data_IF_099275560760
#
_entry.id   IF_099275560760
#
_cell.length_a   1.000
_cell.length_b   1.000
_cell.length_c   1.000
_cell.angle_alpha   90.00
_cell.angle_beta   90.00
_cell.angle_gamma   90.00
#
_symmetry.space_group_name_H-M   'P 1'
#
loop_
_entity.id
_entity.type
_entity.pdbx_description
1 polymer ?
#
# COMPACT_ATOMS: atom_id res chain seq x y z
N UNK A 1 -69.85 -26.70 -59.35
CA UNK A 1 -69.46 -26.50 -60.88
C UNK A 1 -68.45 -25.34 -60.86
N UNK A 2 -66.95 -25.52 -61.77
CA UNK A 2 -66.28 -24.75 -62.29
C UNK A 2 -65.53 -23.90 -61.30
N UNK A 3 -64.17 -24.63 -60.62
CA UNK A 3 -62.83 -23.93 -61.80
C UNK A 3 -62.72 -22.29 -61.54
N UNK A 4 -61.51 -22.26 -60.58
CA UNK A 4 -60.14 -22.02 -61.49
C UNK A 4 -58.82 -22.61 -59.87
N UNK A 5 -57.91 -23.25 -60.25
CA UNK A 5 -56.96 -23.39 -60.23
C UNK A 5 -56.07 -22.52 -60.74
N UNK A 6 -54.93 -22.63 -60.65
CA UNK A 6 -53.64 -22.84 -59.94
C UNK A 6 -52.46 -21.61 -59.57
N UNK A 7 -51.77 -21.47 -58.39
CA UNK A 7 -50.33 -21.86 -59.21
C UNK A 7 -49.74 -21.56 -58.11
N UNK A 8 -49.06 -23.12 -56.62
CA UNK A 8 -48.12 -23.27 -57.38
C UNK A 8 -46.67 -22.16 -56.51
N UNK A 9 -45.96 -22.98 -55.98
CA UNK A 9 -45.46 -24.60 -55.37
C UNK A 9 -44.91 -24.19 -53.83
N UNK A 10 -45.07 -25.34 -53.09
CA UNK A 10 -44.33 -26.70 -52.92
C UNK A 10 -43.10 -26.31 -52.58
N UNK A 11 -42.54 -27.02 -51.47
CA UNK A 11 -42.58 -27.94 -50.77
C UNK A 11 -41.35 -28.17 -49.48
N UNK A 12 -41.89 -29.09 -48.43
CA UNK A 12 -41.08 -29.66 -47.52
C UNK A 12 -39.63 -29.51 -47.45
N UNK A 13 -39.30 -28.99 -45.73
CA UNK A 13 -39.11 -30.00 -44.77
C UNK A 13 -37.55 -30.21 -45.06
N UNK A 14 -36.54 -30.07 -44.22
CA UNK A 14 -35.78 -30.88 -43.42
C UNK A 14 -34.75 -30.67 -42.36
N UNK A 15 -34.68 -31.12 -41.08
CA UNK A 15 -33.48 -31.36 -40.91
C UNK A 15 -33.05 -29.96 -39.45
N UNK A 16 -32.85 -29.92 -38.42
CA UNK A 16 -32.19 -29.45 -37.30
C UNK A 16 -30.62 -29.98 -37.52
N UNK A 17 -29.44 -29.27 -37.41
CA UNK A 17 -28.36 -29.48 -36.88
C UNK A 17 -27.71 -28.59 -36.10
N UNK A 18 -27.61 -28.58 -35.10
CA UNK A 18 -26.87 -27.96 -33.77
C UNK A 18 -25.64 -26.99 -34.83
N UNK A 19 -25.41 -25.91 -34.31
CA UNK A 19 -23.64 -25.43 -33.52
C UNK A 19 -23.39 -24.14 -33.38
N UNK A 20 -23.52 -23.65 -32.30
CA UNK A 20 -22.54 -22.26 -32.15
C UNK A 20 -22.55 -21.22 -32.30
N UNK A 21 -22.37 -19.94 -31.68
CA UNK A 21 -22.11 -18.87 -31.83
C UNK A 21 -23.12 -17.56 -31.65
N UNK A 22 -23.63 -17.57 -30.70
CA UNK A 22 -24.60 -16.07 -30.65
C UNK A 22 -23.57 -14.90 -30.58
N UNK A 23 -23.86 -14.34 -32.02
CA UNK A 23 -23.60 -12.73 -32.21
C UNK A 23 -24.94 -12.35 -32.17
N UNK A 24 -25.47 -11.86 -30.98
CA UNK A 24 -26.21 -11.06 -30.88
C UNK A 24 -25.79 -9.50 -30.90
N UNK A 25 -26.41 -9.09 -32.57
CA UNK A 25 -26.29 -7.93 -33.06
C UNK A 25 -27.27 -7.25 -32.49
N UNK A 26 -27.06 -6.47 -31.81
CA UNK A 26 -27.99 -5.09 -30.78
C UNK A 26 -28.11 -4.39 -31.76
N UNK A 27 -28.95 -4.33 -33.12
CA UNK A 27 -29.61 -3.12 -33.69
C UNK A 27 -30.16 -2.08 -32.84
N UNK A 28 -29.34 -0.86 -32.15
CA UNK A 28 -29.81 0.28 -31.41
C UNK A 28 -29.90 1.33 -32.65
N UNK A 29 -31.55 1.22 -32.91
CA UNK A 29 -32.57 2.20 -33.79
C UNK A 29 -31.45 3.61 -33.13
N UNK A 30 -31.12 4.03 -34.23
CA UNK A 30 -30.99 5.55 -34.21
C UNK A 30 -31.94 6.66 -34.64
N UNK A 31 -31.78 6.95 -33.51
CA UNK A 31 -32.42 8.27 -33.44
C UNK A 31 -31.74 9.58 -33.25
N UNK A 32 -31.45 10.32 -34.34
CA UNK A 32 -30.54 11.57 -34.65
C UNK A 32 -30.72 12.32 -33.69
N UNK A 33 -30.06 12.41 -32.35
CA UNK A 33 -30.62 13.21 -31.07
C UNK A 33 -29.78 14.28 -31.42
N UNK A 34 -30.27 15.42 -31.13
CA UNK A 34 -29.90 17.18 -31.08
C UNK A 34 -28.55 17.40 -30.09
N UNK A 35 -27.83 18.13 -30.81
CA UNK A 35 -26.69 18.99 -29.92
C UNK A 35 -26.98 19.26 -28.58
N UNK A 36 -28.55 19.70 -28.06
CA UNK A 36 -28.59 19.57 -26.71
C UNK A 36 -28.83 18.87 -25.80
N UNK A 37 -28.93 17.80 -26.56
CA UNK A 37 -28.98 16.22 -25.77
C UNK A 37 -27.51 16.04 -24.70
N UNK A 38 -26.68 16.50 -25.37
CA UNK A 38 -25.16 16.31 -24.88
C UNK A 38 -25.08 16.96 -23.42
N UNK A 39 -26.54 18.20 -23.11
CA UNK A 39 -26.21 18.60 -22.05
C UNK A 39 -27.20 18.66 -20.98
N UNK A 40 -27.98 17.60 -21.02
CA UNK A 40 -28.95 17.10 -20.53
C UNK A 40 -29.68 17.37 -19.00
N UNK A 41 -28.01 17.86 -18.43
CA UNK A 41 -28.21 18.39 -16.88
C UNK A 41 -28.06 19.69 -16.75
N UNK A 42 -28.08 20.07 -17.46
CA UNK A 42 -28.35 22.16 -17.43
C UNK A 42 -29.75 22.26 -17.65
N UNK A 43 -30.05 22.62 -16.48
CA UNK A 43 -31.30 23.58 -16.42
C UNK A 43 -31.89 24.97 -17.43
N UNK A 44 -33.16 24.53 -17.32
CA UNK A 44 -34.01 25.01 -18.42
C UNK A 44 -33.26 27.01 -18.40
N UNK A 45 -33.10 27.36 -17.47
CA UNK A 45 -32.61 28.85 -17.21
C UNK A 45 -31.16 28.46 -17.73
N UNK A 46 -30.00 27.43 -17.28
CA UNK A 46 -29.28 27.90 -18.43
C UNK A 46 -28.63 27.24 -19.59
N UNK A 47 -29.80 26.55 -20.04
CA UNK A 47 -30.15 26.19 -21.49
C UNK A 47 -30.48 27.98 -22.25
N UNK A 48 -31.25 28.28 -21.87
CA UNK A 48 -31.66 29.64 -22.24
C UNK A 48 -30.30 30.63 -22.11
N UNK A 49 -29.73 30.50 -20.86
CA UNK A 49 -28.43 31.54 -20.85
C UNK A 49 -27.21 31.46 -22.18
N UNK A 50 -27.64 29.95 -22.84
CA UNK A 50 -26.91 29.65 -23.71
C UNK A 50 -27.10 29.91 -25.22
N UNK A 51 -28.62 29.75 -25.66
CA UNK A 51 -29.62 29.83 -26.84
C UNK A 51 -28.44 30.74 -27.55
N UNK A 52 -27.97 31.66 -27.43
CA UNK A 52 -27.58 32.82 -28.47
C UNK A 52 -26.04 32.58 -28.49
N UNK A 53 -25.23 31.99 -27.61
CA UNK A 53 -23.96 31.67 -27.54
C UNK A 53 -23.85 30.48 -28.94
N UNK A 54 -22.94 30.74 -29.69
CA UNK A 54 -22.93 28.79 -31.07
C UNK A 54 -21.99 28.01 -30.12
N UNK A 55 -22.29 26.62 -30.45
CA UNK A 55 -22.35 25.78 -29.72
C UNK A 55 -20.63 25.39 -30.40
N UNK A 56 -19.72 25.03 -29.68
CA UNK A 56 -17.83 24.73 -29.68
C UNK A 56 -17.35 26.40 -29.18
N UNK A 57 -18.00 27.41 -29.80
CA UNK A 57 -17.14 28.12 -29.19
C UNK A 57 -16.16 28.34 -28.08
N UNK A 58 -14.82 29.05 -27.98
CA UNK A 58 -14.34 29.11 -26.61
C UNK A 58 -15.07 29.76 -25.74
N UNK A 59 -16.23 30.62 -26.15
CA UNK A 59 -17.43 31.64 -24.82
C UNK A 59 -18.15 30.15 -24.67
N UNK A 60 -18.52 29.50 -25.24
CA UNK A 60 -19.59 28.49 -25.02
C UNK A 60 -19.25 27.02 -24.00
N UNK A 61 -17.97 27.14 -24.39
CA UNK A 61 -17.44 25.97 -23.60
C UNK A 61 -16.70 26.89 -22.44
N UNK A 62 -16.50 27.56 -22.04
CA UNK A 62 -16.26 28.53 -20.66
C UNK A 62 -17.30 28.67 -20.13
N UNK A 63 -18.64 28.64 -20.72
CA UNK A 63 -19.40 28.94 -19.63
C UNK A 63 -20.35 27.27 -19.33
N UNK A 64 -20.41 26.80 -20.19
CA UNK A 64 -20.87 25.10 -20.18
C UNK A 64 -19.69 24.31 -18.63
N UNK A 65 -18.70 24.63 -18.53
CA UNK A 65 -17.65 24.22 -17.79
C UNK A 65 -17.83 24.78 -16.22
N UNK A 66 -18.62 26.08 -16.16
CA UNK A 66 -18.74 27.28 -15.05
C UNK A 66 -20.27 26.63 -14.46
N UNK A 67 -20.94 25.92 -15.28
CA UNK A 67 -22.09 25.47 -14.20
C UNK A 67 -21.86 23.82 -14.73
N UNK A 68 -20.93 23.14 -15.10
CA UNK A 68 -20.64 21.80 -14.98
C UNK A 68 -19.53 21.88 -13.40
N UNK A 69 -19.27 22.43 -13.45
CA UNK A 69 -17.91 22.61 -11.75
C UNK A 69 -18.74 23.21 -10.53
N UNK A 70 -20.18 23.68 -10.90
CA UNK A 70 -21.35 24.39 -9.66
C UNK A 70 -21.99 23.16 -9.86
N UNK A 71 -22.00 21.99 -10.59
CA UNK A 71 -22.89 20.81 -10.04
C UNK A 71 -21.99 19.90 -8.91
N UNK A 72 -22.87 19.21 -7.81
CA UNK A 72 -22.42 18.76 -6.66
C UNK A 72 -21.42 17.38 -6.98
N UNK A 73 -20.47 16.53 -6.69
CA UNK A 73 -19.90 15.85 -7.03
C UNK A 73 -20.60 14.58 -7.09
N UNK A 74 -21.44 14.00 -6.76
CA UNK A 74 -22.07 12.80 -7.26
C UNK A 74 -22.87 12.91 -8.76
N UNK A 75 -23.50 13.98 -8.80
CA UNK A 75 -24.11 14.43 -10.36
C UNK A 75 -22.76 14.59 -11.43
N UNK A 76 -21.71 15.13 -11.31
CA UNK A 76 -20.05 15.08 -12.12
C UNK A 76 -19.80 13.72 -12.15
N UNK A 77 -20.30 12.92 -11.07
CA UNK A 77 -19.27 11.65 -11.39
C UNK A 77 -20.82 10.63 -12.49
N UNK A 78 -22.09 10.89 -12.16
CA UNK A 78 -22.91 10.57 -13.07
C UNK A 78 -22.59 10.88 -15.27
N UNK A 79 -22.16 12.40 -14.77
CA UNK A 79 -21.89 12.81 -16.05
C UNK A 79 -20.56 12.55 -16.60
N UNK A 80 -19.58 12.55 -15.83
CA UNK A 80 -18.23 12.02 -16.59
C UNK A 80 -18.37 10.51 -16.72
N UNK A 81 -19.67 10.00 -16.83
CA UNK A 81 -19.11 8.88 -17.16
C UNK A 81 -20.33 8.47 -18.06
N UNK A 82 -21.18 9.53 -17.95
CA UNK A 82 -21.88 9.35 -19.35
C UNK A 82 -20.83 9.90 -20.06
N UNK A 83 -20.22 11.00 -20.30
CA UNK A 83 -19.05 11.59 -21.43
C UNK A 83 -17.86 10.15 -21.65
N UNK A 84 -17.33 9.90 -20.71
CA UNK A 84 -16.70 8.82 -20.84
C UNK A 84 -17.35 7.90 -21.80
N UNK A 85 -17.89 7.17 -21.43
CA UNK A 85 -18.53 6.62 -22.32
C UNK A 85 -19.06 6.55 -23.48
N UNK A 86 -19.68 7.86 -23.59
CA UNK A 86 -20.09 8.29 -24.99
C UNK A 86 -19.32 8.67 -25.87
N UNK A 87 -17.63 9.52 -25.34
CA UNK A 87 -16.61 9.49 -25.89
C UNK A 87 -16.29 8.36 -26.78
N UNK A 88 -16.66 7.09 -26.27
CA UNK A 88 -15.95 5.96 -27.31
C UNK A 88 -17.14 5.94 -28.60
N UNK A 89 -18.06 6.57 -28.52
CA UNK A 89 -19.32 6.06 -29.57
C UNK A 89 -19.10 7.39 -30.36
N UNK A 90 -19.00 8.16 -29.79
CA UNK A 90 -18.45 9.98 -31.19
C UNK A 90 -17.58 9.63 -32.06
N UNK A 91 -16.19 8.60 -31.21
CA UNK A 91 -14.84 8.57 -32.14
C UNK A 91 -14.86 7.09 -32.89
N UNK A 92 -15.96 6.21 -31.90
CA UNK A 92 -15.66 5.21 -32.92
C UNK A 92 -15.43 4.92 -34.68
N UNK A 93 -16.96 5.83 -35.42
CA UNK A 93 -16.49 6.10 -36.70
C UNK A 93 -15.16 6.60 -37.01
N UNK A 94 -14.60 6.70 -36.55
CA UNK A 94 -13.37 7.68 -36.39
C UNK A 94 -12.04 6.43 -36.76
N UNK A 95 -12.29 5.06 -36.37
CA UNK A 95 -10.87 4.58 -36.32
C UNK A 95 -11.67 3.02 -36.27
N UNK A 96 -10.33 2.20 -36.61
CA UNK A 96 -11.15 1.01 -37.04
C UNK A 96 -10.73 -0.42 -35.99
N UNK A 97 -11.38 -1.06 -36.06
CA UNK A 97 -11.38 -2.64 -34.86
C UNK A 97 -10.52 -2.49 -34.21
N UNK A 98 -9.07 -2.55 -34.29
CA UNK A 98 -7.90 -3.00 -34.14
C UNK A 98 -7.38 -1.79 -32.84
N UNK A 99 -7.88 -0.60 -33.45
CA UNK A 99 -8.05 1.14 -33.28
C UNK A 99 -8.87 1.14 -31.99
N UNK A 100 -10.06 0.49 -32.30
CA UNK A 100 -11.35 1.30 -31.02
C UNK A 100 -11.07 0.06 -30.07
N UNK A 101 -10.42 -1.62 -30.08
CA UNK A 101 -9.74 -2.34 -29.02
C UNK A 101 -8.77 -1.53 -28.00
N UNK A 102 -8.17 -1.01 -28.83
CA UNK A 102 -6.78 -0.20 -28.11
C UNK A 102 -7.05 0.87 -27.27
N UNK A 103 -7.93 1.88 -27.68
CA UNK A 103 -8.74 2.71 -26.92
C UNK A 103 -9.40 2.12 -25.85
N UNK A 104 -10.48 1.28 -25.94
CA UNK A 104 -11.43 1.31 -25.18
C UNK A 104 -9.87 0.34 -24.10
N UNK A 105 -8.64 -0.42 -24.48
CA UNK A 105 -7.88 -0.85 -23.63
C UNK A 105 -7.50 -0.11 -22.29
N UNK A 106 -7.18 0.91 -23.17
CA UNK A 106 -6.66 2.83 -22.24
C UNK A 106 -7.10 3.02 -21.68
N UNK A 107 -8.53 3.24 -22.26
CA UNK A 107 -10.10 3.62 -21.21
C UNK A 107 -9.97 2.73 -19.72
N UNK A 108 -10.25 1.28 -19.77
CA UNK A 108 -9.82 0.49 -19.43
C UNK A 108 -9.36 0.27 -18.09
N UNK A 109 -8.11 0.58 -18.96
CA UNK A 109 -6.39 0.67 -17.56
C UNK A 109 -6.45 2.45 -17.13
N UNK A 110 -7.74 3.25 -17.22
CA UNK A 110 -7.39 4.58 -16.85
C UNK A 110 -5.85 5.35 -17.47
N UNK A 111 -5.72 4.72 -18.32
CA UNK A 111 -4.10 5.55 -19.07
C UNK A 111 -4.87 6.92 -20.27
N UNK A 112 -5.12 7.71 -18.97
CA UNK A 112 -5.22 9.29 -19.56
C UNK A 112 -4.80 9.89 -20.37
N UNK A 113 -3.33 9.65 -20.24
CA UNK A 113 -1.88 10.20 -21.88
C UNK A 113 -2.75 9.82 -23.04
N UNK A 114 -2.62 8.29 -23.09
CA UNK A 114 -3.15 7.65 -24.13
C UNK A 114 -4.13 7.82 -24.84
N UNK A 115 -5.44 7.95 -23.69
CA UNK A 115 -6.81 8.32 -24.10
C UNK A 115 -6.76 9.48 -24.95
N UNK A 116 -5.85 10.52 -23.84
CA UNK A 116 -6.04 11.74 -25.14
C UNK A 116 -5.12 12.14 -25.63
N UNK A 117 -3.96 11.29 -26.00
CA UNK A 117 -3.53 11.36 -27.21
C UNK A 117 -4.12 10.74 -28.33
N UNK A 118 -4.85 9.86 -28.36
CA UNK A 118 -5.59 9.20 -29.35
C UNK A 118 -6.58 10.23 -29.82
N UNK A 119 -7.60 10.59 -28.15
CA UNK A 119 -8.63 11.77 -28.58
C UNK A 119 -8.62 12.84 -29.72
N UNK A 120 -7.34 13.34 -29.55
CA UNK A 120 -6.31 14.42 -29.90
C UNK A 120 -6.08 14.41 -31.89
N UNK A 121 -5.77 13.08 -32.31
CA UNK A 121 -5.28 12.40 -33.09
C UNK A 121 -6.65 12.55 -34.02
N UNK A 122 -7.60 11.42 -33.27
CA UNK A 122 -9.40 11.35 -34.05
C UNK A 122 -9.61 13.28 -34.25
N UNK A 123 -9.27 13.60 -33.56
CA UNK A 123 -10.04 15.23 -33.62
C UNK A 123 -9.74 15.85 -35.15
N UNK A 124 -8.77 15.13 -35.53
CA UNK A 124 -7.96 15.73 -37.21
C UNK A 124 -9.13 15.39 -38.15
N UNK A 125 -9.55 14.31 -37.79
CA UNK A 125 -9.99 13.55 -39.25
C UNK A 125 -11.50 13.80 -38.68
N UNK A 126 -11.82 14.04 -37.74
CA UNK A 126 -13.41 14.34 -37.78
C UNK A 126 -14.18 15.46 -38.59
N UNK A 127 -15.11 15.59 -38.65
CA UNK A 127 -15.91 16.70 -39.25
C UNK A 127 -16.30 17.83 -38.11
N UNK A 128 -16.87 19.16 -38.30
CA UNK A 128 -16.80 20.11 -37.49
C UNK A 128 -17.90 19.49 -36.66
N UNK A 129 -19.01 18.82 -37.08
CA UNK A 129 -20.05 18.42 -36.13
C UNK A 129 -19.80 17.45 -34.88
N UNK A 130 -18.99 16.23 -35.44
CA UNK A 130 -18.80 15.20 -34.11
C UNK A 130 -17.16 15.99 -33.25
N UNK A 131 -16.42 16.88 -34.04
CA UNK A 131 -15.66 17.29 -33.50
C UNK A 131 -15.81 18.18 -32.17
N UNK A 132 -17.16 18.02 -32.10
CA UNK A 132 -18.13 19.31 -31.24
C UNK A 132 -17.82 18.63 -29.84
N UNK A 133 -18.20 17.77 -30.28
CA UNK A 133 -18.86 16.42 -28.95
C UNK A 133 -17.61 15.64 -28.35
N UNK A 134 -16.66 15.47 -29.21
CA UNK A 134 -15.20 14.66 -28.93
C UNK A 134 -14.37 15.89 -28.48
N UNK A 135 -14.86 17.26 -28.13
CA UNK A 135 -14.05 18.37 -27.50
C UNK A 135 -14.34 18.20 -26.05
N UNK A 136 -15.39 18.17 -25.49
CA UNK A 136 -16.05 18.22 -24.50
C UNK A 136 -15.46 16.44 -23.52
N UNK A 137 -15.57 15.71 -24.24
CA UNK A 137 -14.60 14.34 -23.63
C UNK A 137 -12.71 14.81 -23.64
N UNK A 138 -12.35 15.27 -24.10
CA UNK A 138 -10.99 15.99 -24.44
C UNK A 138 -10.72 16.61 -22.62
N UNK A 139 -12.24 17.64 -22.40
CA UNK A 139 -11.99 18.16 -21.00
C UNK A 139 -12.37 17.73 -20.11
N UNK A 140 -13.27 16.43 -19.91
CA UNK A 140 -13.29 15.55 -18.71
C UNK A 140 -11.67 14.98 -18.64
N UNK A 141 -11.23 14.30 -19.79
CA UNK A 141 -10.10 13.38 -19.19
C UNK A 141 -8.66 15.04 -19.31
N UNK A 142 -9.10 15.91 -19.50
CA UNK A 142 -7.85 17.16 -18.92
C UNK A 142 -7.98 17.75 -16.85
N UNK A 143 -9.25 17.35 -16.83
CA UNK A 143 -9.36 17.41 -15.41
C UNK A 143 -9.01 16.32 -14.87
N UNK A 144 -9.00 14.82 -14.89
CA UNK A 144 -8.55 13.74 -14.55
C UNK A 144 -6.94 13.96 -14.53
N UNK A 145 -6.23 14.64 -15.66
CA UNK A 145 -4.90 14.72 -16.00
C UNK A 145 -4.49 15.80 -15.46
N UNK A 146 -4.71 16.85 -14.61
CA UNK A 146 -4.69 17.73 -13.21
C UNK A 146 -4.89 17.04 -12.48
N UNK A 147 -5.75 16.18 -11.65
CA UNK A 147 -5.50 15.64 -10.68
C UNK A 147 -4.70 15.12 -10.75
N UNK A 148 -4.07 14.20 -11.57
CA UNK A 148 -2.95 13.40 -11.43
C UNK A 148 -2.00 13.74 -11.84
N UNK A 149 -1.58 14.82 -11.60
CA UNK A 149 -0.49 15.63 -11.87
C UNK A 149 -0.46 16.54 -9.98
N UNK A 150 -1.17 16.61 -9.40
CA UNK A 150 -1.41 17.48 -8.19
C UNK A 150 -1.05 16.30 -6.73
N UNK A 151 -0.41 16.56 -6.08
CA UNK A 151 -0.46 16.06 -4.65
C UNK A 151 -1.30 16.19 -4.29
N UNK A 152 -2.62 14.71 -3.89
CA UNK A 152 -3.54 14.85 -3.56
C UNK A 152 -3.99 15.24 -1.93
N UNK A 153 -4.52 16.12 -1.64
CA UNK A 153 -4.93 16.49 -0.42
C UNK A 153 -4.50 15.68 0.95
N UNK A 154 -4.98 15.00 0.46
CA UNK A 154 -5.04 13.60 1.65
C UNK A 154 -3.70 13.24 2.03
N UNK A 155 -2.52 13.52 0.95
CA UNK A 155 -1.65 13.12 1.01
C UNK A 155 -0.27 14.45 1.26
N UNK A 156 -0.48 15.42 1.26
CA UNK A 156 0.04 16.61 1.79
C UNK A 156 1.01 16.82 2.97
N UNK A 157 0.50 16.37 3.73
CA UNK A 157 0.82 16.32 5.25
C UNK A 157 2.00 15.03 5.61
N UNK A 158 2.04 14.24 4.47
CA UNK A 158 3.02 13.17 4.31
C UNK A 158 4.28 13.46 3.82
N UNK A 159 4.34 14.66 3.19
CA UNK A 159 5.48 15.40 1.97
C UNK A 159 6.36 16.55 2.60
N UNK A 160 5.39 17.32 3.97
CA UNK A 160 6.23 18.56 4.32
C UNK A 160 7.14 18.27 4.44
N UNK A 161 7.81 16.94 4.77
CA UNK A 161 9.18 16.92 5.36
C UNK A 161 10.46 16.76 4.47
N UNK A 162 9.77 16.44 3.46
CA UNK A 162 10.67 16.93 2.06
C UNK A 162 10.96 18.26 1.35
N UNK A 163 12.22 18.42 0.87
CA UNK A 163 12.65 19.87 0.51
C UNK A 163 11.70 19.98 -0.82
N UNK A 164 11.87 21.39 -1.23
CA UNK A 164 11.30 21.89 -2.41
C UNK A 164 11.31 21.29 -3.90
N UNK A 165 13.13 20.80 -3.64
CA UNK A 165 13.75 19.98 -4.82
C UNK A 165 12.98 18.77 -4.82
N UNK A 166 13.16 17.65 -3.81
CA UNK A 166 12.12 16.81 -3.76
C UNK A 166 11.28 16.78 -4.22
N UNK A 167 10.11 17.53 -2.96
CA UNK A 167 8.51 17.47 -3.82
C UNK A 167 9.00 17.53 -5.46
N UNK A 168 9.43 18.75 -6.02
CA UNK A 168 9.82 18.90 -7.55
C UNK A 168 9.99 17.52 -8.07
N UNK A 169 11.11 16.67 -7.91
CA UNK A 169 11.18 15.10 -8.45
C UNK A 169 10.18 14.43 -8.25
N UNK A 170 9.42 14.14 -7.32
CA UNK A 170 8.09 13.65 -6.79
C UNK A 170 7.20 14.15 -7.82
N UNK A 171 7.13 15.24 -8.18
CA UNK A 171 5.57 16.03 -8.75
C UNK A 171 6.34 15.73 -10.39
N UNK A 172 7.56 15.58 -10.90
CA UNK A 172 8.06 15.64 -12.19
C UNK A 172 7.89 13.36 -12.25
N UNK A 173 7.77 12.66 -11.34
CA UNK A 173 7.18 11.01 -11.35
C UNK A 173 5.77 11.71 -11.67
N UNK A 174 4.76 11.61 -10.66
CA UNK A 174 3.50 12.27 -11.10
C UNK A 174 2.96 12.75 -12.76
N UNK A 175 4.10 13.77 -13.28
CA UNK A 175 3.47 14.78 -14.23
C UNK A 175 3.94 13.04 -15.44
N UNK A 176 4.95 12.44 -15.59
CA UNK A 176 5.66 11.88 -16.88
C UNK A 176 4.39 10.64 -16.39
N UNK A 177 3.49 10.35 -15.14
CA UNK A 177 2.55 9.33 -15.13
C UNK A 177 3.21 7.51 -14.51
N UNK A 178 4.70 8.02 -13.66
CA UNK A 178 5.26 6.92 -13.27
C UNK A 178 4.71 6.55 -11.84
N UNK A 179 3.38 6.64 -11.36
CA UNK A 179 2.82 7.04 -10.06
C UNK A 179 3.04 5.76 -9.75
N UNK A 180 3.85 4.39 -10.03
CA UNK A 180 4.29 3.21 -9.72
C UNK A 180 5.88 4.12 -8.82
N UNK A 181 6.58 4.16 -9.09
CA UNK A 181 7.78 4.88 -9.33
C UNK A 181 8.00 5.63 -7.56
N UNK A 182 6.86 6.75 -7.77
CA UNK A 182 6.67 7.61 -6.61
C UNK A 182 7.01 7.11 -5.07
N UNK A 183 6.42 5.98 -4.61
CA UNK A 183 6.72 5.09 -3.53
C UNK A 183 8.13 4.35 -3.32
N UNK A 184 8.97 4.45 -4.66
CA UNK A 184 9.80 3.78 -3.97
C UNK A 184 11.34 5.51 -4.38
N UNK A 185 11.00 6.80 -4.84
CA UNK A 185 11.55 7.91 -4.85
C UNK A 185 11.15 8.15 -3.33
N UNK A 186 10.23 8.22 -2.50
CA UNK A 186 9.49 8.73 -1.57
C UNK A 186 10.72 7.78 -0.10
N UNK A 187 10.87 6.87 -0.74
CA UNK A 187 11.52 5.68 0.34
C UNK A 187 12.76 5.71 0.67
N UNK A 188 13.22 6.43 -0.48
CA UNK A 188 15.13 6.59 -1.23
C UNK A 188 15.07 8.46 -0.41
N UNK A 189 14.16 9.17 -0.41
CA UNK A 189 14.17 10.55 0.32
C UNK A 189 14.67 10.08 1.57
N UNK A 190 13.41 9.35 2.29
CA UNK A 190 13.22 8.70 3.83
C UNK A 190 14.28 8.16 4.36
N UNK A 191 15.11 6.91 3.47
CA UNK A 191 16.44 6.29 3.59
C UNK A 191 17.45 7.39 4.19
N UNK A 192 17.75 8.65 3.56
CA UNK A 192 18.46 9.73 3.50
C UNK A 192 18.78 10.66 4.67
N UNK A 193 17.49 10.02 5.49
CA UNK A 193 17.35 11.25 7.25
C UNK A 193 17.96 10.41 7.97
N UNK A 194 18.13 11.26 9.15
CA UNK A 194 18.90 10.66 10.01
C UNK A 194 18.02 9.75 10.92
N UNK A 195 18.17 8.60 11.77
CA UNK A 195 17.66 7.98 12.24
C UNK A 195 17.21 7.95 13.33
N UNK A 196 16.61 9.38 13.86
CA UNK A 196 15.78 10.05 15.36
C UNK A 196 14.99 10.61 14.03
N UNK A 197 14.94 11.52 13.09
CA UNK A 197 14.24 11.87 12.17
C UNK A 197 12.86 10.73 11.85
N UNK A 198 13.75 9.80 11.24
CA UNK A 198 12.86 8.90 10.67
C UNK A 198 12.26 8.35 11.55
N UNK A 199 12.43 7.93 13.12
CA UNK A 199 11.64 7.32 13.94
C UNK A 199 10.28 8.41 14.14
N UNK A 200 11.21 9.72 14.61
CA UNK A 200 9.59 11.04 14.44
C UNK A 200 8.78 10.54 13.21
N UNK A 201 9.33 10.69 12.51
CA UNK A 201 8.03 11.19 10.87
C UNK A 201 7.23 9.39 10.92
N UNK A 202 7.50 8.51 11.45
CA UNK A 202 6.98 7.33 11.54
C UNK A 202 5.75 7.28 12.35
N UNK A 203 6.22 7.96 13.75
CA UNK A 203 5.32 7.84 14.59
C UNK A 203 4.25 9.39 14.54
N UNK A 204 5.05 9.92 13.82
CA UNK A 204 3.61 11.14 12.81
C UNK A 204 2.98 10.60 12.03
N UNK A 205 3.94 9.69 11.32
CA UNK A 205 2.68 9.13 10.25
C UNK A 205 1.71 8.06 10.41
N UNK A 206 1.80 7.52 11.59
CA UNK A 206 1.02 6.27 12.48
C UNK A 206 0.05 7.37 12.91
N UNK A 207 0.19 8.72 13.18
CA UNK A 207 -0.59 9.88 13.94
C UNK A 207 -1.63 9.63 12.67
N UNK A 208 -1.15 10.17 11.95
CA UNK A 208 -1.91 11.08 10.75
C UNK A 208 -2.94 9.74 9.71
N UNK A 209 -2.76 8.27 9.81
CA UNK A 209 -3.04 7.39 9.68
C UNK A 209 -4.39 7.00 10.32
N UNK A 210 -3.92 7.31 11.73
CA UNK A 210 -5.31 6.62 12.43
C UNK A 210 -6.03 7.91 12.18
N UNK A 211 -5.91 9.28 12.02
CA UNK A 211 -7.01 10.75 11.66
C UNK A 211 -7.63 10.20 10.58
N UNK A 212 -6.94 9.82 9.75
CA UNK A 212 -7.50 9.40 8.11
C UNK A 212 -8.67 8.84 8.18
N UNK A 213 -8.36 7.73 8.88
CA UNK A 213 -9.08 6.15 9.19
C UNK A 213 -10.46 6.40 10.10
N UNK A 214 -10.32 7.15 11.14
CA UNK A 214 -11.27 7.05 12.25
C UNK A 214 -12.20 7.49 11.41
N UNK A 215 -12.52 8.53 11.18
CA UNK A 215 -13.84 9.11 10.34
C UNK A 215 -14.68 8.12 9.43
N UNK A 216 -13.81 6.98 8.75
CA UNK A 216 -14.43 5.78 7.74
C UNK A 216 -14.97 5.10 9.07
N UNK A 217 -14.66 4.83 10.11
CA UNK A 217 -15.09 3.72 10.89
C UNK A 217 -16.13 3.98 11.77
N UNK A 218 -16.68 2.39 12.13
CA UNK A 218 -17.60 2.67 13.27
C UNK A 218 -17.51 2.97 14.75
N UNK A 219 -18.58 2.96 15.96
CA UNK A 219 -18.00 2.88 16.64
C UNK A 219 -17.26 1.61 17.53
N UNK A 220 -17.83 0.22 16.49
CA UNK A 220 -17.71 -0.92 17.45
C UNK A 220 -16.29 -1.12 16.71
N UNK A 221 -15.95 -0.90 15.42
CA UNK A 221 -14.71 -0.94 14.33
C UNK A 221 -13.33 -0.22 15.47
N UNK A 222 -13.94 1.17 16.04
CA UNK A 222 -12.54 1.44 16.75
C UNK A 222 -12.41 1.30 17.82
N UNK A 223 -13.31 1.05 18.73
CA UNK A 223 -13.46 -0.16 20.26
C UNK A 223 -12.38 -1.29 19.23
N UNK A 224 -12.94 -1.99 18.78
CA UNK A 224 -12.06 -3.44 18.02
C UNK A 224 -10.66 -3.28 18.35
N UNK A 225 -10.21 -2.01 17.26
CA UNK A 225 -8.90 -1.66 16.14
C UNK A 225 -8.21 -1.26 18.14
N UNK A 226 -8.80 -1.04 18.58
CA UNK A 226 -7.80 -0.44 20.08
C UNK A 226 -7.97 -1.56 21.07
N UNK A 227 -8.56 -2.72 20.83
CA UNK A 227 -8.14 -4.17 21.37
C UNK A 227 -7.35 -4.87 20.66
N UNK A 228 -7.22 -4.80 19.69
CA UNK A 228 -6.38 -5.30 18.49
C UNK A 228 -4.98 -4.99 18.17
N UNK A 229 -4.52 -4.47 19.75
CA UNK A 229 -2.81 -4.01 19.94
C UNK A 229 -1.98 -5.14 20.34
N UNK A 230 -1.49 -5.01 18.91
CA UNK A 230 -0.27 -6.25 18.69
C UNK A 230 -0.43 -7.22 17.49
N UNK A 231 -1.79 -7.26 17.27
CA UNK A 231 -2.55 -7.93 16.01
C UNK A 231 -2.00 -6.97 14.77
N UNK A 232 -1.33 -6.83 14.46
CA UNK A 232 -0.84 -6.21 13.17
C UNK A 232 -2.08 -6.56 12.35
N UNK A 233 -2.11 -7.86 11.72
CA UNK A 233 -3.12 -8.43 10.86
C UNK A 233 -4.12 -8.76 10.61
N UNK A 234 -4.96 -8.78 11.85
CA UNK A 234 -6.45 -8.66 12.04
C UNK A 234 -6.59 -7.29 11.92
N UNK A 235 -5.75 -6.46 12.66
CA UNK A 235 -6.11 -4.53 12.28
C UNK A 235 -5.94 -4.24 11.15
N UNK A 236 -4.70 -4.67 10.16
CA UNK A 236 -4.75 -4.52 9.04
C UNK A 236 -5.71 -5.01 8.27
N UNK A 237 -6.79 -6.41 8.21
CA UNK A 237 -7.52 -6.75 7.98
C UNK A 237 -9.19 -5.94 8.15
N UNK A 238 -8.97 -4.89 9.28
CA UNK A 238 -10.19 -4.55 9.63
C UNK A 238 -10.10 -3.14 8.72
N UNK A 239 -8.92 -2.51 8.72
CA UNK A 239 -8.98 -1.56 8.02
C UNK A 239 -9.21 -1.45 6.55
N UNK A 240 -8.92 -2.73 5.81
CA UNK A 240 -9.21 -3.31 4.49
C UNK A 240 -10.73 -2.99 4.56
N UNK A 241 -11.16 -3.93 5.11
CA UNK A 241 -12.72 -4.18 5.09
C UNK A 241 -13.64 -2.45 5.07
N UNK A 242 -12.77 -1.68 5.65
CA UNK A 242 -13.43 -0.33 5.99
C UNK A 242 -13.00 0.34 4.77
N UNK A 243 -11.75 0.34 3.98
CA UNK A 243 -11.57 1.20 2.65
C UNK A 243 -12.18 0.19 1.78
N UNK A 244 -13.05 -1.09 1.48
CA UNK A 244 -13.19 -1.60 0.79
C UNK A 244 -14.70 -1.82 0.62
N UNK A 245 -15.65 -1.07 1.24
CA UNK A 245 -17.12 -0.37 1.27
C UNK A 245 -17.04 0.68 1.45
N UNK A 246 -16.12 1.72 1.30
CA UNK A 246 -16.09 3.08 0.31
C UNK A 246 -16.37 2.84 -1.31
N UNK A 247 -17.12 4.20 -1.99
CA UNK A 247 -17.30 4.24 -3.31
C UNK A 247 -16.25 5.31 -3.91
N UNK A 248 -16.74 5.71 -5.03
CA UNK A 248 -15.99 6.46 -5.84
C UNK A 248 -14.67 7.33 -5.42
N UNK A 249 -14.44 8.36 -5.74
CA UNK A 249 -12.77 8.96 -5.11
C UNK A 249 -12.35 8.97 -3.52
N UNK A 250 -13.17 8.20 -2.60
CA UNK A 250 -13.48 8.26 -1.42
C UNK A 250 -12.78 7.00 -1.00
N UNK A 251 -13.01 5.91 -1.93
CA UNK A 251 -12.26 4.37 -2.46
C UNK A 251 -10.90 4.71 -2.74
N UNK A 252 -10.55 5.15 -3.93
CA UNK A 252 -9.50 5.65 -4.49
C UNK A 252 -8.25 5.88 -3.70
N UNK A 253 -8.27 6.97 -2.51
CA UNK A 253 -8.44 7.89 -2.20
C UNK A 253 -7.63 7.23 -0.80
N UNK A 254 -8.65 6.34 -0.28
CA UNK A 254 -8.64 4.80 0.67
C UNK A 254 -7.49 4.04 0.60
N UNK A 255 -7.63 3.17 -0.34
CA UNK A 255 -6.56 1.78 -1.12
C UNK A 255 -5.25 2.97 -1.08
N UNK A 256 -5.25 4.03 -1.60
CA UNK A 256 -3.62 4.78 -1.70
C UNK A 256 -3.40 4.63 -0.35
N UNK A 257 -4.03 5.53 0.79
CA UNK A 257 -3.89 5.84 2.06
C UNK A 257 -4.07 4.43 3.22
N UNK A 258 -3.96 2.96 2.88
CA UNK A 258 -3.56 1.81 3.21
C UNK A 258 -2.72 1.33 2.96
N UNK A 259 -2.59 1.58 1.81
CA UNK A 259 -0.77 0.71 1.02
C UNK A 259 0.49 1.87 1.75
N UNK A 260 -0.03 3.00 2.26
CA UNK A 260 1.16 4.28 2.70
C UNK A 260 1.14 3.45 4.18
N UNK A 261 0.13 3.59 4.88
CA UNK A 261 0.15 3.57 5.73
C UNK A 261 0.16 1.39 6.66
N UNK A 262 0.02 0.99 5.58
CA UNK A 262 0.46 -0.56 5.56
C UNK A 262 2.08 -0.32 5.86
N UNK A 263 2.81 0.30 5.19
CA UNK A 263 4.39 0.14 4.95
C UNK A 263 4.78 1.09 6.38
N UNK A 264 4.26 1.91 6.93
CA UNK A 264 4.32 2.39 8.35
C UNK A 264 4.49 1.83 9.13
N UNK A 265 3.51 1.18 9.70
CA UNK A 265 3.13 0.00 10.29
C UNK A 265 3.63 -1.20 10.08
N UNK A 266 4.29 -1.58 8.83
CA UNK A 266 5.13 -2.95 8.93
C UNK A 266 6.17 -2.98 9.97
N UNK A 267 6.69 -3.59 11.03
CA UNK A 267 7.92 -3.56 11.71
C UNK A 267 8.87 -3.33 10.48
N UNK A 268 9.98 -2.39 11.04
CA UNK A 268 10.91 -2.08 10.65
C UNK A 268 11.68 -3.42 10.79
N UNK A 269 11.93 -4.25 9.97
CA UNK A 269 12.76 -5.32 10.00
C UNK A 269 14.43 -4.44 10.30
N UNK A 270 14.36 -3.35 10.48
CA UNK A 270 15.46 -3.18 11.54
C UNK A 270 15.09 -3.17 12.65
N UNK A 271 14.57 -3.64 13.71
CA UNK A 271 14.63 -4.28 14.80
C UNK A 271 15.16 -5.17 14.93
N UNK A 272 15.02 -6.53 13.52
CA UNK A 272 15.99 -7.01 13.67
C UNK A 272 17.34 -6.79 13.27
N UNK A 273 17.77 -6.01 12.67
CA UNK A 273 19.09 -5.36 12.10
C UNK A 273 19.99 -4.69 13.24
N UNK A 274 19.74 -4.19 14.38
CA UNK A 274 19.68 -3.58 14.68
C UNK A 274 19.78 -4.64 16.72
N UNK A 275 21.24 -3.88 17.27
CA UNK A 275 21.18 -5.34 18.65
C UNK A 275 20.13 -4.29 19.68
N UNK A 276 19.20 -5.27 19.77
CA UNK A 276 18.21 -5.05 20.99
C UNK A 276 18.93 -4.06 22.10
N UNK A 277 17.97 -3.07 23.07
CA UNK A 277 18.51 -2.29 24.19
C UNK A 277 19.39 -3.61 24.85
N UNK A 278 18.19 -4.31 25.36
CA UNK A 278 18.44 -5.54 26.36
C UNK A 278 19.74 -6.43 25.58
N UNK A 279 20.76 -6.22 25.10
CA UNK A 279 21.88 -6.85 24.43
C UNK A 279 22.61 -5.92 24.37
N UNK A 280 22.57 -4.44 24.41
CA UNK A 280 23.56 -3.37 24.07
C UNK A 280 24.84 -3.43 24.77
N UNK A 281 24.26 -4.02 26.56
CA UNK A 281 25.54 -4.13 27.39
C UNK A 281 26.27 -5.28 27.18
N UNK A 282 25.87 -6.51 26.45
CA UNK A 282 26.57 -7.91 26.36
C UNK A 282 27.50 -7.39 24.90
N UNK A 283 27.54 -6.34 24.02
CA UNK A 283 28.30 -6.42 22.87
C UNK A 283 28.99 -5.10 23.06
N UNK A 284 29.07 -4.24 24.25
CA UNK A 284 29.96 -2.90 24.70
C UNK A 284 31.43 -3.18 24.76
N UNK A 285 31.98 -4.82 24.87
CA UNK A 285 33.31 -5.26 24.53
C UNK A 285 33.98 -4.88 23.18
N UNK A 286 33.26 -5.09 22.59
CA UNK A 286 33.17 -5.27 21.14
C UNK A 286 33.78 -3.60 20.30
N UNK A 287 34.49 -3.91 19.20
CA UNK A 287 34.91 -2.72 18.66
C UNK A 287 33.73 -2.25 17.65
N UNK A 288 33.85 -0.69 17.48
CA UNK A 288 32.78 -0.35 16.36
C UNK A 288 32.91 -1.33 14.98
N UNK A 289 34.22 -1.68 14.31
CA UNK A 289 34.25 -2.70 13.46
C UNK A 289 33.88 -3.76 13.26
N UNK A 290 33.88 -4.60 14.76
CA UNK A 290 33.18 -5.82 14.98
C UNK A 290 31.75 -5.67 14.99
N UNK A 291 31.41 -4.50 15.76
CA UNK A 291 30.05 -4.67 15.73
C UNK A 291 29.07 -4.23 14.70
N UNK A 292 29.81 -3.61 13.46
CA UNK A 292 29.53 -3.17 12.06
C UNK A 292 29.49 -4.78 11.60
N UNK A 293 30.52 -5.79 11.59
CA UNK A 293 30.12 -7.38 11.14
C UNK A 293 28.86 -7.86 11.70
N UNK A 294 28.86 -7.98 13.00
CA UNK A 294 27.50 -8.41 13.71
C UNK A 294 26.26 -7.88 13.01
N UNK A 295 26.46 -6.33 13.04
CA UNK A 295 25.06 -5.92 12.22
C UNK A 295 24.89 -6.28 10.73
N UNK A 296 25.85 -6.40 9.98
CA UNK A 296 25.78 -7.30 8.35
C UNK A 296 25.03 -8.50 8.54
N UNK A 297 25.81 -9.16 9.84
CA UNK A 297 25.37 -10.85 9.64
C UNK A 297 23.59 -11.41 9.70
N UNK A 298 23.67 -10.08 11.21
CA UNK A 298 21.72 -9.80 11.74
C UNK A 298 21.16 -9.14 9.91
N UNK A 299 21.66 -8.15 9.68
CA UNK A 299 20.85 -7.41 8.22
C UNK A 299 20.72 -9.00 7.43
N UNK A 300 21.59 -9.83 7.08
CA UNK A 300 21.69 -10.82 5.77
C UNK A 300 20.78 -12.09 6.46
N UNK A 301 20.28 -11.83 7.65
CA UNK A 301 19.10 -13.13 8.60
C UNK A 301 19.88 -14.21 8.67
N UNK A 302 21.52 -13.75 9.31
CA UNK A 302 22.13 -15.34 9.59
C UNK A 302 22.55 -15.31 10.88
N UNK A 303 20.97 -15.41 11.81
CA UNK A 303 21.48 -15.48 13.01
C UNK A 303 22.61 -16.34 13.51
N UNK A 304 22.28 -17.58 13.10
CA UNK A 304 23.34 -18.80 13.66
C UNK A 304 24.35 -18.19 13.43
N UNK A 305 25.24 -17.38 12.16
CA UNK A 305 26.54 -17.23 11.74
C UNK A 305 26.93 -16.09 13.15
N UNK A 306 25.66 -15.41 13.28
CA UNK A 306 26.30 -14.21 14.34
C UNK A 306 26.53 -14.75 15.80
N UNK A 307 26.02 -15.84 16.50
CA UNK A 307 26.37 -16.75 17.87
C UNK A 307 28.34 -17.20 17.53
N UNK A 308 28.38 -17.96 16.06
CA UNK A 308 29.79 -18.17 15.96
C UNK A 308 30.92 -16.81 15.80
N UNK A 309 30.32 -15.81 15.32
CA UNK A 309 30.99 -14.74 14.99
C UNK A 309 31.45 -13.60 16.44
N UNK A 310 30.63 -13.74 16.91
CA UNK A 310 30.62 -13.08 18.84
C UNK A 310 31.44 -14.21 19.40
N UNK A 311 31.45 -15.72 19.33
CA UNK A 311 32.13 -16.46 19.87
C UNK A 311 33.66 -16.03 18.97
N UNK A 312 33.89 -15.93 17.81
CA UNK A 312 35.18 -15.70 17.72
C UNK A 312 35.64 -14.91 18.40
N UNK A 313 35.49 -13.50 18.02
CA UNK A 313 35.97 -12.00 18.77
C UNK A 313 35.82 -12.74 20.24
N UNK A 314 35.21 -12.96 20.48
CA UNK A 314 35.59 -13.71 22.31
C UNK A 314 36.61 -14.62 22.63
N UNK A 315 36.97 -15.23 21.49
CA UNK A 315 38.21 -16.33 21.74
C UNK A 315 39.42 -15.30 21.84
N UNK A 316 39.51 -14.08 20.44
CA UNK A 316 40.67 -13.31 20.08
C UNK A 316 40.83 -12.92 21.23
N UNK A 317 40.15 -12.39 22.78
CA UNK A 317 40.50 -11.08 23.57
C UNK A 317 41.57 -12.50 24.50
N UNK A 318 41.98 -11.68 25.35
CA UNK A 318 43.29 -11.85 26.63
C UNK A 318 42.50 -12.89 27.33
N UNK A 319 42.92 -14.22 28.20
CA UNK A 319 41.99 -15.09 28.82
C UNK A 319 41.77 -14.65 30.07
N UNK A 320 42.34 -13.89 30.68
CA UNK A 320 41.90 -12.89 31.57
C UNK A 320 40.75 -11.30 31.62
N UNK A 321 40.57 -11.23 30.39
CA UNK A 321 39.64 -10.12 30.18
C UNK A 321 38.26 -10.91 29.57
N UNK A 322 38.52 -12.38 28.96
CA UNK A 322 37.59 -13.40 29.11
C UNK A 322 36.89 -13.62 30.11
N UNK A 323 37.46 -14.10 31.12
CA UNK A 323 37.32 -13.92 32.64
C UNK A 323 36.03 -12.99 33.22
N UNK A 324 36.85 -12.25 33.21
CA UNK A 324 35.93 -10.90 33.37
C UNK A 324 34.61 -10.78 32.73
N UNK A 325 34.92 -10.54 31.41
CA UNK A 325 33.83 -10.47 30.89
C UNK A 325 32.80 -11.65 31.40
N UNK A 326 33.03 -13.26 31.24
CA UNK A 326 32.07 -13.81 31.53
C UNK A 326 31.55 -13.74 32.81
N UNK A 327 32.01 -13.55 33.74
CA UNK A 327 32.08 -12.69 35.76
C UNK A 327 30.78 -11.56 35.06
N UNK A 328 30.78 -10.42 34.81
CA UNK A 328 30.38 -9.28 34.01
C UNK A 328 28.74 -9.36 33.28
N UNK A 329 28.96 -10.32 32.64
CA UNK A 329 27.85 -11.45 32.06
C UNK A 329 26.82 -12.07 32.46
N UNK A 330 27.58 -12.75 33.23
CA UNK A 330 26.87 -13.61 34.32
C UNK A 330 26.07 -12.75 35.89
N UNK A 331 26.97 -11.46 35.97
CA UNK A 331 26.39 -10.07 36.61
C UNK A 331 25.09 -9.49 36.24
N UNK A 332 25.04 -9.13 34.56
CA UNK A 332 24.02 -8.80 33.52
C UNK A 332 22.62 -9.76 33.46
N UNK A 333 22.89 -10.73 33.26
CA UNK A 333 21.94 -11.63 33.43
C UNK A 333 21.04 -11.76 34.52
N UNK A 334 21.64 -11.86 35.73
CA UNK A 334 20.96 -11.75 36.81
C UNK A 334 20.01 -10.41 37.32
N UNK A 335 20.93 -9.29 36.56
CA UNK A 335 20.02 -8.33 36.94
C UNK A 335 18.89 -7.80 36.18
N UNK A 336 18.88 -8.57 34.78
CA UNK A 336 17.74 -8.35 33.74
C UNK A 336 16.67 -9.54 34.33
N UNK A 337 16.65 -10.80 34.97
CA UNK A 337 15.80 -11.47 35.52
C UNK A 337 15.40 -11.36 36.82
N UNK A 338 16.18 -10.81 37.47
CA UNK A 338 16.03 -10.51 38.88
C UNK A 338 14.36 -9.59 38.97
N UNK A 339 13.83 -8.41 38.65
CA UNK A 339 12.57 -8.47 38.32
C UNK A 339 11.62 -9.07 37.91
N UNK A 340 12.38 -10.33 37.07
CA UNK A 340 10.73 -10.72 36.42
C UNK A 340 10.67 -11.95 37.45
N UNK A 341 11.24 -12.16 38.56
CA UNK A 341 11.37 -13.50 39.74
C UNK A 341 10.20 -13.09 40.59
N UNK A 342 9.84 -13.76 41.68
CA UNK A 342 9.48 -13.53 43.02
C UNK A 342 10.12 -13.81 43.59
N UNK A 343 10.38 -13.56 45.08
CA UNK A 343 11.54 -13.63 46.22
C UNK A 343 11.27 -15.13 46.59
N UNK A 344 10.37 -15.35 46.28
CA UNK A 344 10.62 -17.07 46.50
C UNK A 344 11.81 -17.78 45.35
N UNK A 345 11.40 -17.44 44.27
CA UNK A 345 12.21 -17.92 43.14
C UNK A 345 13.23 -17.85 43.46
N UNK A 346 13.91 -16.48 43.45
CA UNK A 346 15.20 -15.68 43.69
C UNK A 346 16.10 -16.41 44.79
N UNK A 347 15.59 -16.66 45.91
CA UNK A 347 15.80 -17.91 46.85
C UNK A 347 16.33 -18.85 46.51
N UNK A 348 15.25 -19.93 45.42
CA UNK A 348 15.27 -21.40 45.14
C UNK A 348 16.61 -20.93 44.01
N UNK A 349 16.58 -19.88 42.80
CA UNK A 349 18.24 -19.70 42.01
C UNK A 349 19.43 -19.83 42.59
N UNK A 350 19.21 -19.00 44.00
CA UNK A 350 20.53 -19.36 44.64
C UNK A 350 20.86 -20.59 45.01
N UNK A 351 20.19 -21.47 45.37
CA UNK A 351 20.31 -22.61 46.07
C UNK A 351 20.35 -24.00 44.92
N UNK A 352 19.96 -23.26 43.75
CA UNK A 352 20.75 -24.38 42.20
C UNK A 352 21.35 -23.89 42.00
N UNK A 353 22.47 -23.73 42.36
CA UNK A 353 23.39 -23.02 41.90
C UNK A 353 24.72 -24.05 41.39
N UNK A 354 24.57 -25.41 42.41
CA UNK A 354 25.11 -26.79 41.70
C UNK A 354 24.30 -27.32 40.42
N UNK A 355 22.93 -27.30 40.86
CA UNK A 355 21.95 -27.99 39.90
C UNK A 355 21.54 -27.12 39.15
N UNK A 356 22.17 -27.25 37.78
CA UNK A 356 21.94 -26.56 36.27
C UNK A 356 20.36 -26.66 35.58
N UNK A 357 20.18 -28.03 35.67
CA UNK A 357 19.04 -28.61 35.00
C UNK A 357 17.55 -27.88 35.94
N UNK A 358 17.53 -28.11 37.36
CA UNK A 358 16.66 -27.23 38.29
C UNK A 358 16.71 -25.60 38.13
N UNK A 359 17.69 -24.97 37.62
CA UNK A 359 18.08 -23.80 37.50
C UNK A 359 17.68 -23.61 36.52
N UNK A 360 17.52 -24.03 35.19
CA UNK A 360 17.43 -24.21 33.74
C UNK A 360 15.87 -24.19 33.49
N UNK A 361 14.92 -25.07 34.52
CA UNK A 361 13.70 -25.66 34.42
C UNK A 361 12.44 -24.31 34.73
N UNK A 362 13.97 -23.48 36.09
CA UNK A 362 12.77 -22.55 36.65
C UNK A 362 12.84 -21.28 36.01
N UNK A 363 14.51 -20.86 35.34
CA UNK A 363 14.08 -19.81 34.43
C UNK A 363 13.54 -19.62 33.16
N UNK A 364 13.02 -20.98 32.87
CA UNK A 364 11.77 -21.64 31.59
C UNK A 364 11.32 -21.22 32.45
N UNK A 365 10.45 -21.43 33.61
CA UNK A 365 9.18 -21.08 33.89
C UNK A 365 8.79 -19.42 34.35
N UNK A 366 9.62 -18.62 34.42
CA UNK A 366 9.59 -17.41 34.83
C UNK A 366 9.70 -16.93 33.28
N UNK A 367 10.22 -17.59 32.45
CA UNK A 367 9.96 -16.69 31.02
C UNK A 367 8.53 -17.10 30.17
N UNK A 368 8.05 -18.10 30.41
CA UNK A 368 6.69 -18.36 29.98
C UNK A 368 5.68 -17.76 30.35
N UNK A 369 5.88 -17.74 31.89
CA UNK A 369 4.64 -16.76 32.30
C UNK A 369 4.66 -15.20 31.67
N UNK A 370 5.76 -14.72 31.41
CA UNK A 370 5.49 -13.36 30.61
C UNK A 370 4.69 -13.36 28.96
N UNK A 371 4.47 -11.55 28.99
CA UNK A 371 3.94 -11.42 27.73
C UNK A 371 4.49 -10.89 27.08
N UNK A 372 3.84 -10.63 25.58
CA UNK A 372 4.06 -9.44 24.39
C UNK A 372 5.44 -9.52 24.41
N UNK A 373 6.27 -8.02 24.43
CA UNK A 373 7.50 -8.14 23.96
C UNK A 373 8.87 -8.43 25.37
N UNK A 374 8.02 -8.40 26.22
CA UNK A 374 8.98 -9.13 27.81
C UNK A 374 9.19 -10.75 27.25
N UNK A 375 8.06 -11.32 27.15
CA UNK A 375 8.61 -12.66 26.94
C UNK A 375 9.41 -12.75 25.45
N UNK A 376 9.05 -12.25 24.77
CA UNK A 376 10.01 -12.39 23.32
C UNK A 376 11.70 -11.83 23.89
N UNK A 377 11.47 -11.20 24.40
CA UNK A 377 13.35 -10.55 24.74
C UNK A 377 13.76 -11.54 26.05
N UNK A 378 12.92 -12.38 26.70
CA UNK A 378 13.28 -13.23 27.44
C UNK A 378 14.00 -14.25 27.36
N UNK A 379 13.12 -14.72 26.63
CA UNK A 379 13.66 -16.23 25.63
C UNK A 379 15.02 -16.08 25.35
N UNK A 380 14.96 -14.84 24.07
CA UNK A 380 16.65 -14.44 23.29
C UNK A 380 17.75 -14.38 24.81
N UNK A 381 17.37 -13.66 25.86
CA UNK A 381 18.30 -13.79 26.75
C UNK A 381 18.34 -14.51 27.71
N UNK A 382 16.96 -15.86 27.97
CA UNK A 382 17.59 -16.94 28.57
C UNK A 382 18.69 -17.76 27.77
N UNK A 383 18.59 -17.93 26.09
CA UNK A 383 19.89 -18.61 25.61
C UNK A 383 20.75 -17.51 25.55
N UNK A 384 21.37 -16.63 25.70
CA UNK A 384 22.46 -15.73 26.01
C UNK A 384 23.53 -16.41 27.18
N UNK A 385 21.96 -15.98 28.63
CA UNK A 385 22.65 -16.35 29.75
C UNK A 385 22.95 -17.87 29.71
N UNK A 386 22.01 -18.85 29.39
CA UNK A 386 22.41 -20.06 29.37
C UNK A 386 23.81 -20.43 28.97
N UNK A 387 24.09 -19.75 27.77
CA UNK A 387 25.57 -20.01 27.29
C UNK A 387 26.89 -19.72 28.28
N UNK A 388 26.40 -18.39 28.32
CA UNK A 388 27.41 -18.06 29.41
C UNK A 388 27.41 -18.57 30.88
N UNK A 389 26.64 -19.17 31.29
CA UNK A 389 26.47 -20.36 32.62
C UNK A 389 26.90 -22.17 31.87
N UNK A 390 27.01 -21.96 30.83
CA UNK A 390 27.78 -23.71 30.34
C UNK A 390 29.28 -23.34 30.59
N UNK A 391 29.84 -24.10 31.40
CA UNK A 391 31.05 -24.21 31.73
C UNK A 391 31.90 -25.25 30.45
N UNK A 392 33.32 -24.34 29.96
CA UNK A 392 33.76 -25.45 29.05
C UNK A 392 34.43 -26.90 29.61
N UNK A 393 33.39 -27.71 28.97
CA UNK A 393 33.31 -29.03 29.23
C UNK A 393 35.26 -29.57 29.12
N UNK A 394 36.42 -28.59 28.96
CA UNK A 394 37.80 -28.80 28.88
C UNK A 394 38.22 -28.98 30.20
N UNK A 395 37.94 -28.75 30.94
CA UNK A 395 38.30 -28.65 32.25
C UNK A 395 37.96 -30.14 33.16
N UNK A 396 36.98 -30.86 32.21
CA UNK A 396 36.78 -32.21 32.85
C UNK A 396 38.08 -33.53 32.51
N UNK A 397 38.66 -33.06 31.46
CA UNK A 397 39.26 -34.15 30.72
C UNK A 397 40.79 -34.06 30.72
N UNK A 398 41.01 -32.70 31.93
CA UNK A 398 42.78 -33.07 32.57
C UNK A 398 42.78 -33.31 33.68
N UNK A 399 41.62 -33.39 34.79
CA UNK A 399 41.64 -34.31 35.92
C UNK A 399 41.51 -35.80 35.69
N UNK A 400 41.49 -36.34 34.70
CA UNK A 400 41.40 -37.95 34.24
C UNK A 400 42.47 -38.38 33.18
N UNK A 401 43.51 -37.43 33.59
CA UNK A 401 45.06 -37.79 32.98
C UNK A 401 46.34 -38.29 33.83
#
# INVERSE_FOLDING_TARGET
MAVRRPILFLFLFVANLETSESKVKVRLHYREKRDNDLHDWLTAEQKEELKDIKQGTQEFKKKVGEFYNALSAEKREEWDKFYKTHCFEWTAKAQNADEETEFQKNVADNDVEKVKARIGELKKDLDDEKRKNVEICAEVYKESSRKRREIESAFQDFVKWMTPEQLGDINALKTAGKDSEVQAKVKEFFGQLPADQQATLKEEFKGKCKVYFTPLMTAEELDKIKTLKGDKEAAGALVKGVVDRQTGDVKAIAEKMLSVCGEVYKDSTRRRREIEPAFQDFVKWMTPEQLGDINALKAAGKESEVQEKVKEFFGQLPAEQQTSLKEEFKGKCRVYFTPLMTSEELEKIKSLKADKEAAGALMKTVVDRQEGEVKSVAEKMLGVCGEVYKQSSRKRREIEA
#
